data_IF_739744160833
#
_entry.id   IF_739744160833
#
_cell.length_a   1.000
_cell.length_b   1.000
_cell.length_c   1.000
_cell.angle_alpha   90.00
_cell.angle_beta   90.00
_cell.angle_gamma   90.00
#
_symmetry.space_group_name_H-M   'P 1'
#
loop_
_entity.id
_entity.type
_entity.pdbx_description
1 polymer ?
#
# COMPACT_ATOMS: atom_id res chain seq x y z
N UNK A 1 23.65 32.61 11.03
CA UNK A 1 24.79 31.92 9.95
C UNK A 1 24.42 30.34 10.89
N UNK A 2 23.29 29.78 9.68
CA UNK A 2 22.38 28.28 9.89
C UNK A 2 23.80 27.82 9.12
N UNK A 3 24.86 26.91 9.68
CA UNK A 3 25.85 26.05 9.16
C UNK A 3 24.98 25.77 7.74
N UNK A 4 25.36 25.68 6.24
CA UNK A 4 25.22 24.73 5.33
C UNK A 4 26.04 23.64 5.47
N UNK A 5 24.71 22.81 6.24
CA UNK A 5 24.87 21.29 6.29
C UNK A 5 24.52 20.87 4.80
N UNK A 6 25.66 20.18 4.33
CA UNK A 6 25.29 19.80 2.65
C UNK A 6 24.92 18.59 2.73
N UNK A 7 23.37 18.79 2.64
CA UNK A 7 22.15 17.64 2.07
C UNK A 7 22.47 16.58 1.45
N UNK A 8 22.37 15.57 1.97
CA UNK A 8 23.15 14.68 1.09
C UNK A 8 22.13 14.56 -0.22
N UNK A 9 22.79 14.30 -1.55
CA UNK A 9 21.58 13.81 -2.12
C UNK A 9 20.46 12.96 -1.99
N UNK A 10 19.06 13.08 -2.83
CA UNK A 10 18.09 12.34 -2.55
C UNK A 10 18.11 11.35 -4.53
N UNK A 11 17.79 9.62 -4.19
CA UNK A 11 17.40 9.64 -5.28
C UNK A 11 15.88 9.90 -5.25
N UNK A 12 15.63 10.25 -6.76
CA UNK A 12 14.22 10.20 -7.29
C UNK A 12 13.48 9.39 -8.21
N UNK A 13 13.07 8.29 -7.60
CA UNK A 13 12.70 7.18 -8.57
C UNK A 13 11.05 7.76 -9.36
N UNK A 14 10.96 8.16 -10.42
CA UNK A 14 9.72 8.49 -11.07
C UNK A 14 9.38 7.22 -11.52
N UNK A 15 8.04 6.89 -11.76
CA UNK A 15 7.30 6.28 -12.77
C UNK A 15 6.38 7.08 -14.12
N UNK A 16 7.01 7.36 -15.05
CA UNK A 16 6.72 7.93 -15.77
C UNK A 16 5.11 7.73 -16.16
N UNK A 17 4.74 6.27 -16.32
CA UNK A 17 3.19 5.68 -16.47
C UNK A 17 2.24 5.81 -15.65
N UNK A 18 3.07 6.17 -13.97
CA UNK A 18 1.68 6.58 -13.21
C UNK A 18 0.91 7.61 -13.70
N UNK A 19 -0.46 7.43 -13.11
CA UNK A 19 -1.40 8.38 -12.97
C UNK A 19 -1.70 8.18 -14.79
N UNK A 20 -1.73 7.20 -15.58
CA UNK A 20 -1.97 7.19 -17.00
C UNK A 20 -0.97 8.02 -17.40
N UNK A 21 0.25 8.19 -17.43
CA UNK A 21 1.44 9.17 -18.19
C UNK A 21 1.25 10.66 -17.60
N UNK A 22 0.80 10.70 -16.13
CA UNK A 22 0.65 11.73 -15.66
C UNK A 22 1.85 12.38 -14.87
N UNK A 23 3.15 10.80 -14.74
CA UNK A 23 4.25 11.30 -13.76
C UNK A 23 4.99 11.17 -15.10
N UNK A 24 5.06 11.61 -16.11
CA UNK A 24 6.35 12.02 -17.36
C UNK A 24 5.95 13.34 -17.63
N UNK A 25 4.35 13.96 -17.22
CA UNK A 25 4.17 15.00 -17.30
C UNK A 25 4.27 15.72 -16.08
N UNK A 26 4.07 15.56 -15.09
CA UNK A 26 4.55 16.48 -13.99
C UNK A 26 5.96 16.51 -13.29
N UNK A 27 6.89 15.79 -14.29
CA UNK A 27 8.01 15.69 -13.66
C UNK A 27 9.13 17.46 -14.23
N UNK A 28 8.64 18.18 -14.97
CA UNK A 28 8.95 19.77 -14.91
C UNK A 28 9.07 20.06 -13.27
N UNK A 29 7.56 20.40 -13.07
CA UNK A 29 7.21 20.81 -12.18
C UNK A 29 7.92 20.09 -11.06
N UNK A 30 8.06 19.13 -10.93
CA UNK A 30 8.60 17.91 -9.49
C UNK A 30 10.14 18.60 -9.71
N UNK A 31 11.26 18.71 -10.78
CA UNK A 31 12.23 19.29 -10.94
C UNK A 31 12.58 20.72 -10.55
N UNK A 32 11.66 21.31 -10.76
CA UNK A 32 11.39 22.99 -10.35
C UNK A 32 11.23 23.36 -9.00
N UNK A 33 9.86 22.07 -8.12
CA UNK A 33 10.20 22.20 -6.62
C UNK A 33 11.01 21.48 -6.01
N UNK A 34 11.87 20.32 -6.31
CA UNK A 34 12.81 20.06 -5.49
C UNK A 34 14.17 21.22 -5.66
N UNK A 35 14.36 22.01 -6.78
CA UNK A 35 15.22 22.66 -6.95
C UNK A 35 14.92 24.13 -6.38
N UNK A 36 14.01 24.66 -6.34
CA UNK A 36 13.38 25.52 -5.37
C UNK A 36 13.88 25.29 -3.70
N UNK A 37 13.13 23.88 -3.35
CA UNK A 37 14.00 23.94 -2.05
C UNK A 37 15.15 23.43 -1.33
N UNK A 38 16.14 23.97 -2.86
CA UNK A 38 17.64 23.60 -2.77
C UNK A 38 17.95 21.81 -2.01
N UNK A 39 17.12 21.54 -2.81
CA UNK A 39 17.25 20.06 -2.56
C UNK A 39 18.59 19.18 -3.68
N UNK A 40 19.37 18.66 -3.78
CA UNK A 40 20.09 18.26 -4.82
C UNK A 40 19.85 16.49 -4.61
N UNK A 41 19.10 16.38 -6.14
CA UNK A 41 18.88 14.74 -6.31
C UNK A 41 19.15 14.18 -7.50
N UNK A 42 19.67 13.21 -7.63
CA UNK A 42 19.45 11.98 -8.87
C UNK A 42 18.23 11.43 -8.96
N UNK A 43 17.57 11.95 -10.64
CA UNK A 43 16.67 11.33 -10.97
C UNK A 43 16.40 10.02 -11.85
N UNK A 44 15.47 9.48 -11.70
CA UNK A 44 15.53 8.45 -12.97
C UNK A 44 14.39 7.69 -13.07
N UNK A 45 13.89 7.35 -14.50
CA UNK A 45 12.45 6.78 -14.42
C UNK A 45 12.38 5.28 -14.90
N UNK A 46 11.47 4.75 -13.91
CA UNK A 46 11.14 3.45 -14.28
C UNK A 46 10.97 3.01 -15.88
N UNK A 47 11.22 1.79 -15.76
CA UNK A 47 11.02 1.32 -17.61
C UNK A 47 10.02 0.29 -17.39
N UNK A 48 9.34 0.02 -15.91
CA UNK A 48 8.28 -1.35 -15.90
C UNK A 48 7.86 -1.63 -14.77
N UNK A 49 7.28 -2.54 -14.57
CA UNK A 49 6.86 -3.09 -13.70
C UNK A 49 7.94 -3.65 -12.51
N UNK A 50 8.10 -3.60 -11.37
CA UNK A 50 9.18 -4.06 -10.40
C UNK A 50 10.83 -3.18 -10.52
N UNK A 51 10.80 -2.25 -11.77
CA UNK A 51 11.86 -1.47 -11.83
C UNK A 51 12.29 -0.20 -11.01
N UNK A 52 11.52 0.15 -9.74
CA UNK A 52 11.59 1.43 -9.09
C UNK A 52 12.16 0.12 -7.58
N UNK A 53 11.73 -0.92 -7.51
CA UNK A 53 12.30 -1.61 -6.77
C UNK A 53 13.84 -1.83 -7.03
N UNK A 54 14.33 -2.32 -7.96
CA UNK A 54 15.47 -2.65 -8.41
C UNK A 54 16.35 -1.24 -8.23
N UNK A 55 15.71 -0.20 -8.45
CA UNK A 55 16.08 1.36 -8.58
C UNK A 55 16.36 1.96 -7.16
N UNK A 56 15.51 1.20 -6.40
CA UNK A 56 15.45 1.38 -4.80
C UNK A 56 16.51 0.63 -4.36
N UNK A 57 16.39 -0.55 -4.54
CA UNK A 57 17.63 -1.19 -3.71
C UNK A 57 18.88 -0.65 -3.85
N UNK A 58 19.52 -0.39 -5.45
CA UNK A 58 20.90 -0.19 -6.31
C UNK A 58 21.29 1.14 -5.16
N UNK A 59 19.60 2.26 -5.54
CA UNK A 59 20.16 3.62 -4.32
C UNK A 59 20.38 3.59 -2.66
N UNK A 60 19.61 2.08 -1.89
CA UNK A 60 19.90 1.98 -1.48
C UNK A 60 21.17 1.59 -0.65
N UNK A 61 22.11 0.46 -1.86
CA UNK A 61 23.45 0.45 -1.96
C UNK A 61 24.20 1.08 -2.46
N UNK A 62 24.31 1.80 -3.19
CA UNK A 62 25.14 3.40 -3.40
C UNK A 62 25.34 3.85 -2.10
N UNK A 63 24.61 3.93 -0.58
CA UNK A 63 24.69 5.20 0.28
C UNK A 63 23.89 5.94 0.14
N UNK A 64 22.87 6.24 -0.93
CA UNK A 64 21.69 7.26 -0.80
C UNK A 64 20.71 7.33 0.44
N UNK A 65 20.77 7.84 1.20
CA UNK A 65 20.18 8.27 3.14
C UNK A 65 18.50 8.31 2.80
N UNK A 66 17.77 9.01 1.51
CA UNK A 66 17.32 9.52 1.03
C UNK A 66 16.67 8.57 -0.04
N UNK A 67 15.42 8.30 -0.35
CA UNK A 67 15.26 7.57 -1.89
C UNK A 67 13.28 7.90 -1.68
N UNK A 68 13.16 8.49 -2.90
CA UNK A 68 11.99 9.27 -3.46
C UNK A 68 11.54 8.43 -3.95
N UNK A 69 9.72 7.57 -3.74
CA UNK A 69 8.82 7.25 -5.05
C UNK A 69 8.14 8.76 -5.05
N UNK A 70 8.20 8.80 -6.27
CA UNK A 70 7.52 9.66 -7.19
C UNK A 70 6.11 8.50 -8.28
N UNK A 71 5.31 8.47 -7.73
CA UNK A 71 4.39 8.06 -8.56
C UNK A 71 3.03 7.48 -7.66
N UNK A 72 2.30 7.04 -7.62
CA UNK A 72 1.23 6.05 -6.80
C UNK A 72 1.43 5.34 -6.19
N UNK A 73 0.25 4.18 -5.50
CA UNK A 73 0.72 3.40 -4.50
C UNK A 73 1.51 2.52 -5.00
N UNK A 74 1.50 1.53 -6.07
CA UNK A 74 2.20 1.00 -6.61
C UNK A 74 3.65 1.35 -6.92
N UNK A 75 3.74 2.36 -7.30
CA UNK A 75 5.17 3.04 -7.30
C UNK A 75 5.98 2.93 -5.39
N UNK A 76 5.37 3.21 -4.70
CA UNK A 76 5.35 3.39 -3.42
C UNK A 76 6.06 2.34 -2.66
N UNK A 77 5.15 1.02 -3.18
CA UNK A 77 5.06 -0.09 -2.79
C UNK A 77 6.33 -1.02 -3.42
N UNK A 78 6.49 -0.84 -4.79
CA UNK A 78 7.70 -1.26 -4.96
C UNK A 78 9.39 -0.80 -4.50
N UNK A 79 9.12 0.64 -3.92
CA UNK A 79 10.39 1.52 -3.34
C UNK A 79 10.21 0.78 -2.12
N UNK A 80 9.24 0.81 -1.22
CA UNK A 80 9.20 0.01 0.09
C UNK A 80 10.16 -1.47 -0.37
N UNK A 81 9.52 -2.67 -0.92
CA UNK A 81 10.13 -3.49 -1.26
C UNK A 81 11.83 -3.52 -1.67
N UNK A 82 12.44 -2.36 -2.55
CA UNK A 82 13.66 -2.33 -2.71
C UNK A 82 14.72 -1.93 -1.34
N UNK A 83 13.89 -0.70 -0.94
CA UNK A 83 14.81 -0.38 0.54
C UNK A 83 14.61 -1.40 1.41
N UNK A 84 13.60 -2.47 1.61
CA UNK A 84 13.86 -3.59 2.41
C UNK A 84 14.89 -4.74 1.98
N UNK A 85 14.81 -4.92 0.85
CA UNK A 85 16.06 -5.92 -0.06
C UNK A 85 17.21 -5.31 0.10
N UNK A 86 17.44 -4.02 0.17
CA UNK A 86 18.67 -3.49 0.48
C UNK A 86 19.17 -3.95 2.75
N UNK A 87 17.89 -2.98 3.29
CA UNK A 87 17.93 -3.47 4.43
C UNK A 87 18.57 -4.96 5.65
N UNK A 88 18.14 -5.78 4.66
CA UNK A 88 19.17 -7.02 5.30
C UNK A 88 20.39 -6.74 5.74
N UNK A 89 20.98 -5.79 5.03
CA UNK A 89 22.87 -5.11 5.68
C UNK A 89 23.01 -4.26 6.27
N UNK A 90 21.87 -3.93 7.53
CA UNK A 90 21.66 -3.19 8.47
C UNK A 90 21.61 -1.90 8.24
N UNK A 91 21.67 -1.14 7.21
CA UNK A 91 21.46 -0.02 7.27
C UNK A 91 19.90 1.27 6.96
N UNK A 92 18.94 2.00 7.60
CA UNK A 92 18.02 2.02 8.02
C UNK A 92 17.81 3.89 6.73
N UNK A 93 17.22 3.57 6.00
CA UNK A 93 16.75 4.13 4.83
C UNK A 93 15.94 5.13 4.88
N UNK A 94 15.31 6.64 4.56
CA UNK A 94 14.19 7.49 4.72
C UNK A 94 13.70 7.40 3.51
N UNK A 95 12.19 7.23 3.26
CA UNK A 95 11.63 7.25 2.33
C UNK A 95 10.63 8.66 2.51
N UNK A 96 11.08 8.96 1.10
CA UNK A 96 9.83 10.34 0.80
C UNK A 96 9.12 9.77 -0.56
N UNK A 97 7.87 10.27 -0.47
CA UNK A 97 6.60 10.72 -1.47
C UNK A 97 6.26 11.52 -1.81
N UNK A 98 6.31 11.81 -3.33
CA UNK A 98 6.18 12.60 -4.33
C UNK A 98 4.88 12.04 -4.91
N UNK A 99 3.41 12.80 -4.67
CA UNK A 99 2.50 12.46 -5.47
C UNK A 99 2.66 12.57 -7.07
N UNK A 100 2.58 11.67 -8.38
CA UNK A 100 2.35 11.94 -9.40
C UNK A 100 1.94 10.62 -9.97
N UNK A 101 1.23 10.12 -8.90
CA UNK A 101 0.00 9.11 -9.44
C UNK A 101 -1.23 9.58 -8.91
N UNK A 102 -2.04 8.41 -9.75
CA UNK A 102 -3.70 8.47 -9.32
C UNK A 102 -4.28 8.24 -7.90
N UNK A 103 -3.35 7.10 -7.25
CA UNK A 103 -3.48 6.71 -5.97
C UNK A 103 -2.25 6.99 -4.47
N UNK A 104 -2.98 6.97 -3.83
CA UNK A 104 -2.29 8.17 -2.31
C UNK A 104 -2.81 7.34 -1.38
N UNK A 105 -3.05 6.36 -1.67
CA UNK A 105 -3.66 5.78 -0.21
C UNK A 105 -2.78 5.35 1.04
N UNK A 106 -1.03 5.32 0.68
CA UNK A 106 -0.25 4.96 1.55
C UNK A 106 0.25 6.44 2.26
N UNK A 107 0.27 7.53 1.02
CA UNK A 107 1.13 8.96 1.56
C UNK A 107 -0.62 9.20 2.55
N UNK A 108 -1.45 9.28 2.36
CA UNK A 108 -2.66 9.84 2.90
C UNK A 108 -2.41 8.89 3.86
N UNK A 109 -2.57 7.58 4.30
CA UNK A 109 -2.65 6.37 5.54
C UNK A 109 -1.05 6.97 6.49
N UNK A 110 0.08 7.22 6.23
CA UNK A 110 0.91 7.76 7.25
C UNK A 110 1.41 9.33 7.17
N UNK A 111 0.23 9.95 6.87
CA UNK A 111 -0.17 11.83 6.95
C UNK A 111 0.56 12.14 6.27
N UNK A 112 1.00 12.17 4.98
CA UNK A 112 2.36 12.59 4.26
C UNK A 112 1.23 13.40 3.49
N UNK A 113 1.52 14.57 2.76
CA UNK A 113 1.03 15.91 2.13
C UNK A 113 0.79 14.91 0.61
N UNK A 114 -0.17 15.50 -0.09
CA UNK A 114 -0.75 15.21 -1.48
C UNK A 114 -0.52 16.44 -2.32
N UNK A 115 -0.18 17.18 -1.95
CA UNK A 115 -0.19 18.62 -2.72
C UNK A 115 1.51 18.16 -3.35
N UNK A 116 1.97 18.56 -4.18
CA UNK A 116 3.65 18.20 -4.64
C UNK A 116 4.80 19.16 -4.01
N UNK A 117 3.97 20.36 -3.60
CA UNK A 117 4.92 21.39 -3.38
C UNK A 117 5.28 21.48 -1.59
N UNK A 118 4.04 20.92 -0.93
CA UNK A 118 4.35 20.63 0.12
C UNK A 118 4.87 19.30 1.02
N UNK A 119 5.18 17.95 -0.35
CA UNK A 119 5.57 17.19 -0.26
C UNK A 119 7.13 17.00 -0.28
N UNK A 120 7.29 18.19 -1.17
CA UNK A 120 8.54 18.46 -1.72
C UNK A 120 9.40 19.71 -0.44
N UNK A 121 8.70 20.21 0.31
CA UNK A 121 8.96 20.98 1.81
C UNK A 121 9.11 19.17 2.53
N UNK A 122 8.32 18.79 3.00
CA UNK A 122 8.79 17.32 3.79
C UNK A 122 10.42 17.05 3.83
N UNK A 123 10.44 16.52 2.08
CA UNK A 123 11.63 16.32 2.05
C UNK A 123 13.12 17.08 2.74
N UNK A 124 13.06 17.88 3.15
CA UNK A 124 14.28 19.04 3.75
C UNK A 124 13.92 19.05 5.35
N UNK A 125 12.89 18.42 6.03
CA UNK A 125 12.48 18.58 7.19
C UNK A 125 13.75 17.28 7.72
N UNK A 126 14.47 17.41 9.08
CA UNK A 126 15.18 16.78 9.45
C UNK A 126 14.81 15.55 10.58
N UNK A 127 13.44 16.28 10.41
CA UNK A 127 12.76 14.74 11.12
C UNK A 127 11.93 13.97 10.32
N UNK A 128 11.96 12.50 11.13
CA UNK A 128 11.00 11.47 10.00
C UNK A 128 10.12 10.75 11.32
N UNK A 129 9.03 10.06 10.33
CA UNK A 129 8.52 9.38 11.29
C UNK A 129 8.81 7.71 11.10
N UNK A 130 8.92 7.15 12.27
CA UNK A 130 9.55 5.82 11.98
C UNK A 130 7.53 4.81 11.68
N UNK A 131 7.70 4.14 11.00
CA UNK A 131 6.45 3.24 10.36
C UNK A 131 6.41 2.36 10.57
N UNK A 132 5.56 1.30 10.73
CA UNK A 132 5.65 -0.64 11.09
C UNK A 132 5.34 -0.76 9.49
N UNK A 133 5.45 -1.97 8.66
CA UNK A 133 5.56 -2.55 7.46
C UNK A 133 4.90 -3.73 7.66
N UNK A 134 4.39 -4.40 6.71
CA UNK A 134 4.01 -5.73 6.83
C UNK A 134 5.07 -6.67 5.90
N UNK A 135 5.16 -7.93 6.19
CA UNK A 135 5.53 -9.14 5.29
C UNK A 135 4.60 -9.93 5.31
N UNK A 136 4.31 -10.21 3.75
CA UNK A 136 3.63 -11.01 3.44
C UNK A 136 3.83 -12.32 2.83
N UNK A 137 3.83 -13.38 3.19
CA UNK A 137 4.25 -15.17 2.52
C UNK A 137 3.53 -15.62 2.32
N UNK A 138 3.53 -16.19 0.87
CA UNK A 138 2.97 -17.09 -0.20
C UNK A 138 3.84 -18.40 -0.16
N UNK A 139 3.31 -19.50 0.05
CA UNK A 139 4.32 -20.54 -0.42
C UNK A 139 4.56 -20.77 -1.47
N UNK A 140 5.87 -21.09 -1.75
CA UNK A 140 6.64 -21.07 -3.33
C UNK A 140 6.88 -19.43 -3.62
N UNK A 141 6.47 -18.84 -3.15
CA UNK A 141 6.58 -17.27 -3.65
C UNK A 141 7.67 -16.34 -2.56
N UNK A 142 8.50 -15.54 -3.05
CA UNK A 142 9.21 -14.52 -2.52
C UNK A 142 8.35 -13.64 -1.68
N UNK A 143 9.02 -13.57 -0.83
CA UNK A 143 8.28 -12.70 0.46
C UNK A 143 8.28 -11.44 -0.69
N UNK A 144 7.23 -10.31 0.14
CA UNK A 144 6.67 -9.06 -0.11
C UNK A 144 6.55 -8.50 1.16
N UNK A 145 6.75 -7.06 0.75
CA UNK A 145 6.77 -5.95 1.90
C UNK A 145 5.25 -5.07 1.06
N UNK A 146 4.35 -4.54 2.68
CA UNK A 146 3.46 -3.73 2.56
C UNK A 146 2.96 -2.64 3.42
N UNK A 147 3.06 -1.29 3.04
CA UNK A 147 2.36 -0.55 3.87
C UNK A 147 1.32 -0.09 4.10
N UNK A 148 0.52 -0.40 3.64
CA UNK A 148 -1.59 -0.27 3.72
C UNK A 148 -1.76 -1.60 4.09
N UNK A 149 -1.97 -2.66 2.65
CA UNK A 149 -3.11 -3.65 2.88
C UNK A 149 -2.73 -4.80 2.43
N UNK A 150 -3.15 -5.85 3.08
CA UNK A 150 -3.16 -7.24 1.85
C UNK A 150 -5.02 -7.64 2.26
N UNK A 151 -5.12 -7.43 0.80
CA UNK A 151 -6.92 -7.67 0.76
C UNK A 151 -7.01 -9.59 -0.02
N UNK A 152 -8.14 -10.67 0.50
CA UNK A 152 -8.15 -11.72 0.16
C UNK A 152 -9.61 -11.78 0.11
N UNK A 153 -9.91 -12.61 -1.20
CA UNK A 153 -11.27 -12.71 -1.40
C UNK A 153 -11.95 -12.01 -2.54
N UNK A 154 -12.87 -11.51 -1.92
CA UNK A 154 -13.53 -10.41 -3.03
C UNK A 154 -12.50 -9.17 -2.96
N UNK A 155 -12.11 -8.59 -2.41
CA UNK A 155 -10.90 -7.40 -2.73
C UNK A 155 -10.37 -7.90 -3.52
N UNK A 156 -9.67 -9.09 -3.25
CA UNK A 156 -8.53 -9.82 -4.97
C UNK A 156 -9.06 -9.84 -5.72
N UNK A 157 -10.43 -10.26 -6.23
CA UNK A 157 -11.01 -10.40 -7.09
C UNK A 157 -11.33 -9.24 -7.71
N UNK A 158 -12.14 -7.90 -6.51
CA UNK A 158 -11.90 -6.82 -7.32
C UNK A 158 -10.62 -6.25 -7.77
N UNK A 159 -9.41 -6.20 -7.50
CA UNK A 159 -8.17 -6.17 -8.28
C UNK A 159 -8.24 -6.44 -9.54
N UNK A 160 -8.90 -7.71 -9.89
CA UNK A 160 -8.50 -8.37 -10.73
C UNK A 160 -9.26 -7.86 -12.35
N UNK A 161 -10.76 -7.04 -11.76
CA UNK A 161 -11.60 -6.60 -12.41
C UNK A 161 -10.70 -5.23 -12.41
N UNK A 162 -10.41 -4.87 -11.95
CA UNK A 162 -9.89 -2.87 -12.19
C UNK A 162 -8.96 -3.61 -13.30
N UNK A 163 -8.36 -4.29 -13.54
CA UNK A 163 -7.32 -4.46 -14.44
C UNK A 163 -7.76 -4.67 -15.58
N UNK A 164 -9.18 -4.96 -15.93
CA UNK A 164 -9.90 -4.95 -17.11
C UNK A 164 -10.48 -3.74 -17.80
N UNK A 165 -10.44 -2.95 -16.84
CA UNK A 165 -11.17 -1.28 -17.21
C UNK A 165 -10.06 -0.73 -17.00
N UNK A 166 -10.12 0.47 -18.94
CA UNK A 166 -8.95 0.72 -19.28
C UNK A 166 -9.62 2.32 -18.95
N UNK A 167 -10.69 2.95 -18.74
CA UNK A 167 -11.17 4.11 -19.20
C UNK A 167 -11.19 5.08 -17.63
N UNK A 168 -11.31 4.46 -16.64
CA UNK A 168 -11.55 5.42 -15.68
C UNK A 168 -10.70 5.16 -14.55
N UNK A 169 -10.13 6.24 -13.64
CA UNK A 169 -9.51 5.88 -12.81
C UNK A 169 -9.83 6.44 -11.31
N UNK A 170 -8.87 5.64 -9.90
CA UNK A 170 -9.21 6.46 -8.97
C UNK A 170 -10.50 5.90 -8.53
N UNK A 171 -11.63 6.35 -7.49
CA UNK A 171 -12.80 6.00 -6.71
C UNK A 171 -13.83 5.88 -7.97
N UNK A 172 -13.89 6.29 -9.12
CA UNK A 172 -14.87 5.73 -9.89
C UNK A 172 -14.50 4.29 -10.70
N UNK A 173 -13.06 3.79 -11.18
CA UNK A 173 -12.81 2.56 -11.39
C UNK A 173 -12.94 1.95 -10.19
N UNK A 174 -12.35 1.87 -9.70
CA UNK A 174 -12.71 1.11 -8.30
C UNK A 174 -14.45 0.49 -7.89
N UNK A 175 -14.76 1.80 -7.86
CA UNK A 175 -16.64 1.60 -7.13
C UNK A 175 -17.04 0.81 -8.34
N UNK A 176 -16.50 0.97 -10.08
CA UNK A 176 -17.14 0.03 -10.94
C UNK A 176 -16.54 -1.55 -10.98
N UNK A 177 -15.35 -1.71 -10.23
CA UNK A 177 -14.93 -3.13 -10.53
C UNK A 177 -15.13 -3.57 -9.52
N UNK A 178 -16.27 -2.98 -7.75
CA UNK A 178 -16.65 -3.61 -6.99
C UNK A 178 -18.09 -4.09 -7.57
N UNK A 179 -18.63 -3.31 -8.55
CA UNK A 179 -20.11 -3.58 -8.83
C UNK A 179 -20.20 -5.09 -9.94
N UNK A 180 -19.08 -4.78 -10.42
CA UNK A 180 -18.46 -5.91 -11.46
C UNK A 180 -18.53 -7.18 -10.59
N UNK A 181 -17.81 -7.08 -9.25
CA UNK A 181 -17.54 -8.20 -8.62
C UNK A 181 -18.76 -8.74 -8.11
N UNK A 182 -19.50 -7.91 -7.73
CA UNK A 182 -21.02 -8.40 -6.89
C UNK A 182 -21.44 -9.30 -7.76
N UNK A 183 -21.49 -8.98 -8.70
CA UNK A 183 -22.88 -9.12 -10.06
C UNK A 183 -21.81 -10.49 -10.51
N UNK A 184 -20.91 -10.29 -10.94
CA UNK A 184 -20.34 -11.82 -11.89
C UNK A 184 -19.19 -12.61 -11.55
N UNK A 185 -18.66 -12.14 -10.28
CA UNK A 185 -17.57 -12.67 -9.97
C UNK A 185 -17.71 -12.81 -8.21
N UNK A 186 -18.72 -13.04 -7.90
CA UNK A 186 -18.84 -12.88 -6.33
C UNK A 186 -18.93 -14.38 -5.93
N UNK A 187 -17.53 -14.75 -5.05
CA UNK A 187 -17.03 -15.83 -4.35
C UNK A 187 -16.92 -16.00 -3.14
N UNK A 188 -17.51 -16.56 -1.96
CA UNK A 188 -17.20 -16.79 -0.71
C UNK A 188 -16.34 -18.13 -0.47
N UNK A 189 -14.96 -18.24 0.06
CA UNK A 189 -14.40 -19.51 -0.13
C UNK A 189 -14.64 -19.66 1.50
N UNK A 190 -14.64 -21.05 2.20
CA UNK A 190 -14.06 -21.62 3.53
C UNK A 190 -12.84 -21.02 3.47
N UNK A 191 -12.72 -20.43 4.80
CA UNK A 191 -11.10 -19.83 5.15
C UNK A 191 -11.02 -19.78 6.76
N UNK A 192 -9.83 -20.34 7.39
CA UNK A 192 -9.05 -20.87 8.62
C UNK A 192 -8.68 -19.41 8.64
N UNK A 193 -9.12 -18.21 9.90
CA UNK A 193 -8.18 -17.47 9.81
C UNK A 193 -7.33 -17.26 10.70
N UNK A 194 -6.17 -17.61 11.26
CA UNK A 194 -5.75 -17.13 12.56
C UNK A 194 -5.18 -15.65 12.69
N UNK A 195 -5.17 -15.77 14.01
CA UNK A 195 -4.39 -14.19 14.44
C UNK A 195 -4.01 -14.14 15.67
N UNK A 196 -2.49 -14.20 16.02
CA UNK A 196 -2.33 -14.20 17.31
C UNK A 196 -2.35 -16.03 17.89
N UNK A 197 -3.06 -15.70 19.08
CA UNK A 197 -3.48 -17.07 19.66
C UNK A 197 -4.86 -17.07 19.43
N UNK A 198 -5.46 -16.44 18.49
CA UNK A 198 -7.28 -16.97 17.93
C UNK A 198 -7.25 -17.56 16.84
N UNK A 199 -8.64 -18.17 16.29
CA UNK A 199 -9.10 -19.10 15.56
C UNK A 199 -10.19 -18.77 15.13
N UNK A 200 -10.48 -18.42 14.10
CA UNK A 200 -11.54 -18.45 13.47
C UNK A 200 -11.67 -19.17 11.79
N UNK A 201 -12.63 -20.18 11.75
CA UNK A 201 -13.18 -21.30 10.92
C UNK A 201 -14.59 -20.32 10.67
N UNK A 202 -14.74 -19.83 9.10
CA UNK A 202 -15.64 -19.35 8.63
C UNK A 202 -15.91 -19.34 6.50
N UNK A 203 -16.88 -19.16 6.27
CA UNK A 203 -17.48 -18.45 5.00
C UNK A 203 -17.34 -17.30 4.83
N UNK A 204 -15.78 -16.88 4.35
CA UNK A 204 -15.60 -15.57 4.31
C UNK A 204 -15.92 -14.78 2.88
N UNK A 205 -16.98 -13.50 2.94
CA UNK A 205 -16.72 -12.27 2.05
C UNK A 205 -15.15 -12.10 1.61
N UNK A 206 -14.76 -11.39 2.68
CA UNK A 206 -13.54 -10.73 2.81
C UNK A 206 -12.98 -10.86 3.61
N UNK A 207 -11.44 -10.84 3.81
CA UNK A 207 -10.23 -10.96 4.53
C UNK A 207 -9.09 -9.59 4.30
N UNK A 208 -9.39 -8.19 5.01
CA UNK A 208 -8.47 -7.48 4.58
C UNK A 208 -7.62 -7.40 6.46
N UNK A 209 -6.20 -7.20 5.89
CA UNK A 209 -4.92 -7.56 7.11
C UNK A 209 -4.32 -6.14 6.79
N UNK A 210 -4.55 -4.52 7.36
CA UNK A 210 -4.19 -3.72 7.13
C UNK A 210 -3.52 -2.82 8.40
N UNK A 211 -2.53 -2.19 7.48
CA UNK A 211 -1.62 -1.50 8.58
C UNK A 211 -1.76 0.06 8.71
N UNK A 212 -2.53 0.30 7.08
CA UNK A 212 -3.30 1.58 6.72
C UNK A 212 -4.95 1.58 6.85
N UNK A 213 -5.44 2.56 7.27
CA UNK A 213 -6.47 3.06 7.22
C UNK A 213 -7.58 3.07 5.90
N UNK A 214 -6.99 2.75 4.37
CA UNK A 214 -7.46 2.95 3.56
C UNK A 214 -7.16 2.24 2.16
N UNK A 215 -7.64 1.73 1.67
CA UNK A 215 -7.30 1.58 0.21
C UNK A 215 -8.47 1.54 -1.08
N UNK A 216 -8.41 1.64 -2.25
CA UNK A 216 -8.70 1.66 -3.71
C UNK A 216 -9.57 2.89 -4.13
N UNK A 217 -8.24 3.71 -3.13
CA UNK A 217 -8.89 5.73 -3.63
C UNK A 217 -9.91 5.98 -2.63
N UNK A 218 -10.60 5.09 -1.43
CA UNK A 218 -11.55 6.00 -0.52
C UNK A 218 -12.43 5.00 -0.09
N UNK A 219 -11.99 3.68 0.38
CA UNK A 219 -12.37 3.20 1.29
C UNK A 219 -11.89 2.77 2.18
N UNK A 220 -12.74 2.97 3.49
CA UNK A 220 -11.91 3.13 4.82
C UNK A 220 -12.00 1.57 5.43
N UNK A 221 -11.12 0.81 4.94
CA UNK A 221 -10.86 -0.61 5.29
C UNK A 221 -11.01 -1.08 7.26
N UNK A 222 -10.12 -0.34 7.23
CA UNK A 222 -9.71 -0.67 9.01
C UNK A 222 -9.57 1.26 9.07
N UNK A 223 -10.49 2.17 9.59
CA UNK A 223 -10.73 3.09 9.76
C UNK A 223 -9.91 3.42 10.80
N UNK A 224 -9.18 2.96 12.59
CA UNK A 224 -8.87 3.21 13.15
C UNK A 224 -7.40 2.49 12.86
N UNK A 225 -7.03 2.25 12.01
CA UNK A 225 -5.70 1.01 12.08
C UNK A 225 -4.66 2.85 11.80
N UNK A 226 -3.39 2.49 12.33
CA UNK A 226 -2.17 3.66 13.15
C UNK A 226 -1.35 2.60 12.81
N UNK A 227 -0.45 3.27 11.32
CA UNK A 227 0.68 2.42 11.07
C UNK A 227 1.79 2.47 11.91
N UNK A 228 2.38 2.65 12.89
CA UNK A 228 3.18 2.96 13.79
C UNK A 228 2.96 2.44 15.21
N UNK A 229 1.70 1.41 15.79
CA UNK A 229 1.51 0.81 16.50
C UNK A 229 1.74 -0.48 16.92
N UNK A 230 1.97 -1.36 16.09
CA UNK A 230 2.97 -2.13 16.25
C UNK A 230 1.70 -3.67 15.49
N UNK A 231 1.02 -3.38 15.30
CA UNK A 231 -0.50 -4.24 14.81
C UNK A 231 -0.82 -4.05 13.73
N UNK A 232 -1.50 -4.65 13.04
CA UNK A 232 -2.44 -4.76 12.05
C UNK A 232 -3.98 -4.91 12.14
N UNK A 233 -4.95 -3.85 11.80
CA UNK A 233 -6.49 -4.05 12.16
C UNK A 233 -6.72 -5.24 10.52
N UNK A 234 -7.45 -6.04 11.49
CA UNK A 234 -8.17 -6.78 10.42
C UNK A 234 -9.17 -6.60 10.16
N UNK A 235 -10.28 -6.59 9.08
CA UNK A 235 -11.83 -6.88 8.70
C UNK A 235 -12.02 -7.76 7.48
N UNK A 236 -12.68 -8.75 8.81
CA UNK A 236 -12.83 -9.92 8.30
C UNK A 236 -14.43 -10.02 8.43
N UNK A 237 -14.89 -9.83 6.81
CA UNK A 237 -16.66 -10.15 6.67
C UNK A 237 -17.04 -11.40 6.41
N UNK A 238 -18.39 -11.87 6.89
CA UNK A 238 -18.79 -13.23 6.92
C UNK A 238 -19.47 -13.21 5.06
N UNK A 239 -19.70 -14.38 5.00
CA UNK A 239 -20.09 -15.12 3.60
C UNK A 239 -21.52 -13.50 3.49
N UNK A 240 -22.25 -12.88 2.89
CA UNK A 240 -23.21 -11.65 2.54
C UNK A 240 -23.84 -12.14 1.28
N UNK A 241 -25.19 -12.06 1.24
CA UNK A 241 -25.96 -11.97 -0.08
C UNK A 241 -25.43 -10.76 -1.29
N UNK A 242 -25.04 -10.91 -2.26
CA UNK A 242 -24.93 -9.38 -3.08
C UNK A 242 -26.00 -8.40 -2.84
N UNK A 243 -26.85 -8.49 -2.00
CA UNK A 243 -28.01 -7.11 -2.22
C UNK A 243 -27.20 -6.32 -0.68
N UNK A 244 -26.81 -7.48 0.22
CA UNK A 244 -26.39 -7.00 1.27
C UNK A 244 -24.92 -6.09 1.10
N UNK A 245 -23.93 -6.72 0.17
CA UNK A 245 -22.91 -6.39 -0.15
C UNK A 245 -23.21 -4.53 -0.82
N UNK A 246 -24.19 -4.41 -1.83
CA UNK A 246 -24.61 -3.34 -2.11
C UNK A 246 -24.68 -2.13 -1.07
N UNK A 247 -25.74 -2.81 0.08
CA UNK A 247 -26.07 -1.99 1.46
C UNK A 247 -24.22 -1.84 2.27
N UNK A 248 -23.69 -2.62 2.45
CA UNK A 248 -22.27 -2.46 3.11
C UNK A 248 -21.55 -1.03 2.25
N UNK A 249 -21.49 -1.25 1.05
CA UNK A 249 -20.72 0.12 0.06
C UNK A 249 -20.69 1.06 0.95
N UNK A 250 -21.75 1.94 1.17
CA UNK A 250 -21.61 3.43 1.38
C UNK A 250 -21.34 3.48 2.76
N UNK A 251 -20.86 2.30 3.80
CA UNK A 251 -20.47 2.31 5.46
C UNK A 251 -19.56 1.94 4.92
N UNK A 252 -18.83 1.12 4.19
CA UNK A 252 -17.06 1.01 3.57
C UNK A 252 -16.45 2.25 3.13
N UNK A 253 -17.19 3.22 2.30
CA UNK A 253 -16.71 4.50 2.31
C UNK A 253 -16.68 5.46 3.00
N UNK A 254 -17.48 5.33 4.34
CA UNK A 254 -17.80 6.13 5.59
C UNK A 254 -17.00 5.43 6.60
N UNK A 255 -16.09 4.50 6.37
CA UNK A 255 -15.56 3.68 7.70
C UNK A 255 -16.59 3.26 8.87
N UNK A 256 -17.80 2.89 8.38
CA UNK A 256 -18.97 2.53 10.13
C UNK A 256 -19.51 1.66 9.32
N UNK A 257 -18.53 0.71 8.61
CA UNK A 257 -19.20 -0.65 8.71
C UNK A 257 -18.43 -1.56 9.94
N UNK A 258 -17.57 -1.11 10.76
CA UNK A 258 -16.91 -1.66 12.25
C UNK A 258 -17.68 -2.56 13.00
N UNK A 259 -19.00 -1.99 13.32
CA UNK A 259 -20.10 -1.80 14.08
C UNK A 259 -21.20 -2.87 13.47
N UNK A 260 -20.80 -3.61 12.24
CA UNK A 260 -22.36 -3.92 11.68
C UNK A 260 -22.08 -5.01 11.58
N UNK A 261 -22.82 -6.14 12.25
CA UNK A 261 -22.94 -7.67 12.16
C UNK A 261 -22.41 -8.36 11.33
N UNK A 262 -22.25 -8.71 10.09
CA UNK A 262 -21.75 -9.05 8.82
C UNK A 262 -20.20 -9.09 9.10
N UNK A 263 -19.29 -7.76 9.92
CA UNK A 263 -17.98 -8.12 10.07
C UNK A 263 -17.70 -7.96 11.29
N UNK A 264 -16.42 -8.26 11.37
CA UNK A 264 -15.66 -8.36 12.56
C UNK A 264 -14.12 -7.94 12.09
N UNK A 265 -14.22 -7.06 13.16
CA UNK A 265 -12.68 -5.91 13.68
C UNK A 265 -11.56 -6.86 14.55
N UNK A 266 -10.28 -7.10 14.43
CA UNK A 266 -9.58 -7.63 15.16
C UNK A 266 -8.21 -6.73 14.86
N UNK A 267 -7.47 -7.37 16.02
CA UNK A 267 -5.99 -6.43 15.47
C UNK A 267 -5.15 -7.72 15.59
N UNK A 268 -3.92 -7.68 15.29
CA UNK A 268 -3.14 -8.80 15.61
C UNK A 268 -1.45 -8.47 15.08
N UNK A 269 -0.67 -8.94 15.70
CA UNK A 269 1.16 -9.13 15.39
C UNK A 269 1.23 -10.13 13.98
N UNK A 270 -0.07 -10.87 13.95
CA UNK A 270 0.61 -11.89 12.91
C UNK A 270 -0.81 -12.61 12.66
N UNK A 271 -0.92 -12.59 11.67
CA UNK A 271 -2.11 -13.37 10.56
C UNK A 271 -1.80 -14.39 9.40
N UNK A 272 -2.49 -15.89 9.67
CA UNK A 272 -2.25 -16.38 9.12
C UNK A 272 -3.63 -17.11 8.60
N UNK A 273 -4.01 -16.83 7.14
CA UNK A 273 -4.72 -17.47 6.58
C UNK A 273 -4.63 -18.50 5.41
N UNK A 274 -6.03 -19.66 5.94
CA UNK A 274 -5.43 -20.40 5.21
C UNK A 274 -7.18 -21.26 4.21
N UNK A 275 -7.22 -22.22 3.32
CA UNK A 275 -8.56 -22.11 2.26
C UNK A 275 -8.55 -23.18 1.87
N UNK A 276 -9.41 -24.60 1.92
CA UNK A 276 -9.29 -25.64 0.78
C UNK A 276 -9.52 -25.03 -0.48
N UNK A 277 -10.28 -23.87 -0.91
CA UNK A 277 -11.00 -23.45 -1.93
C UNK A 277 -9.70 -22.69 -2.82
N UNK A 278 -8.50 -22.62 -2.29
CA UNK A 278 -7.62 -21.41 -2.93
C UNK A 278 -8.31 -20.00 -2.90
N UNK A 279 -7.29 -19.00 -2.27
CA UNK A 279 -7.56 -17.63 -2.18
C UNK A 279 -6.76 -16.69 -3.39
N UNK A 280 -7.76 -15.91 -3.76
CA UNK A 280 -7.55 -14.48 -4.47
C UNK A 280 -7.11 -13.43 -3.68
N UNK A 281 -5.70 -13.21 -3.52
CA UNK A 281 -5.14 -12.06 -2.76
C UNK A 281 -4.73 -10.74 -3.55
N UNK A 282 -4.55 -9.77 -3.42
CA UNK A 282 -3.62 -8.22 -3.70
C UNK A 282 -2.35 -7.97 -2.16
N UNK A 283 -1.83 -6.90 -2.64
CA UNK A 283 -0.98 -6.61 -1.79
C UNK A 283 -1.10 -5.09 -2.08
N UNK A 284 -1.12 -3.89 -1.11
CA UNK A 284 -1.16 -2.45 -2.42
C UNK A 284 -1.42 -2.86 -3.31
N UNK A 285 -2.97 -3.34 -3.62
CA UNK A 285 -3.12 -2.52 -5.09
C UNK A 285 -2.56 -3.51 -6.40
N UNK A 286 -1.79 -4.87 -5.58
CA UNK A 286 -1.14 -5.31 -6.47
C UNK A 286 -0.91 -7.08 -6.90
N UNK A 287 -1.29 -7.75 -7.61
CA UNK A 287 -1.50 -9.24 -7.38
C UNK A 287 -0.58 -10.01 -7.16
N UNK A 288 -1.44 -10.82 -5.36
CA UNK A 288 -0.15 -11.61 -4.61
C UNK A 288 -0.41 -12.86 -4.94
N UNK A 289 -1.80 -13.64 -5.05
CA UNK A 289 -1.92 -14.33 -5.35
C UNK A 289 -3.54 -15.15 -6.33
N UNK A 290 -3.45 -16.09 -7.15
CA UNK A 290 -5.28 -16.23 -7.69
C UNK A 290 -5.56 -17.55 -7.21
N UNK A 291 -4.64 -18.45 -6.61
CA UNK A 291 -4.89 -19.39 -6.15
C UNK A 291 -4.11 -19.93 -4.41
N UNK A 292 -3.64 -19.21 -3.95
CA UNK A 292 -3.32 -20.05 -2.95
C UNK A 292 -3.75 -20.69 -1.99
N UNK A 293 -2.84 -21.77 -1.00
CA UNK A 293 -3.97 -22.29 -0.12
C UNK A 293 -3.63 -21.74 1.37
N UNK A 294 -2.35 -20.88 1.32
CA UNK A 294 -1.93 -20.38 2.55
C UNK A 294 -1.57 -19.13 2.59
N UNK A 295 -2.01 -17.60 3.53
CA UNK A 295 -1.22 -16.20 3.10
C UNK A 295 -0.88 -16.34 4.57
N UNK A 296 0.66 -16.01 4.67
CA UNK A 296 0.93 -15.32 6.35
C UNK A 296 1.35 -14.29 6.24
N UNK A 297 0.80 -13.46 6.84
CA UNK A 297 1.23 -11.88 7.50
C UNK A 297 1.80 -11.39 8.91
N UNK A 298 3.11 -10.99 8.64
CA UNK A 298 3.76 -10.36 9.85
C UNK A 298 3.88 -9.14 9.75
N UNK A 299 3.89 -8.01 10.85
CA UNK A 299 4.20 -6.69 11.17
C UNK A 299 5.66 -6.80 11.94
N UNK A 300 6.06 -5.62 11.15
CA UNK A 300 7.46 -5.27 11.23
C UNK A 300 7.75 -3.75 11.98
N UNK A 301 7.52 -3.83 13.49
CA UNK A 301 7.54 -2.66 13.83
C UNK A 301 8.82 -1.80 13.83
N UNK A 302 8.44 -0.39 13.45
CA UNK A 302 9.47 0.60 13.29
C UNK A 302 10.33 0.21 11.94
N UNK A 303 9.96 -0.34 10.83
CA UNK A 303 11.23 -0.78 9.71
C UNK A 303 11.05 0.30 8.94
N UNK A 304 10.21 1.22 8.69
CA UNK A 304 11.17 2.21 7.68
C UNK A 304 10.32 3.72 8.35
N UNK A 305 11.47 4.55 7.97
CA UNK A 305 11.55 5.94 8.18
C UNK A 305 10.98 6.90 7.07
N UNK A 306 9.36 7.42 7.29
CA UNK A 306 9.41 8.25 5.93
C UNK A 306 9.73 9.95 6.56
N UNK A 307 10.01 10.68 5.47
CA UNK A 307 9.92 12.11 5.36
C UNK A 307 8.93 12.97 5.93
N UNK A 308 8.36 12.89 7.36
CA UNK A 308 7.60 14.28 7.13
C UNK A 308 7.89 15.52 8.48
N UNK A 309 6.78 16.73 7.93
CA UNK A 309 7.27 17.53 8.89
C UNK A 309 6.37 17.91 9.68
#
# INVERSE_FOLDING_TARGET
MVSEECMEPVKVILNPAAGRGHGARVEPELRQCLTAQGIRFDLEWTKGPWHAAELAQRAAEDGFGTIVSAGGDGTANEVINGIMAASENGAKRRMGVLPAGSGSDFASGVGLPLDLEEACRHLTCAGGRTIDLGRVTVPGKEPRYFGNVVGIGFDGAVLMETLKIRRLRGLPLYLLAVLKTIFLNFSTPSVTVKYDAETMDLIATLVSIANGPREGGGFMIAPDAHPDDGMFDLCIAREVSRLTMLRLLPHFLRGTHTELDPVTMARAAVVEVSSPDGLVAHVDGEVLCTDAREIRCEILPGALEVCCG
#
